data_IF_613870518997
#
_entry.id   IF_613870518997
#
_cell.length_a   1.000
_cell.length_b   1.000
_cell.length_c   1.000
_cell.angle_alpha   90.00
_cell.angle_beta   90.00
_cell.angle_gamma   90.00
#
_symmetry.space_group_name_H-M   'P 1'
#
loop_
_entity.id
_entity.type
_entity.pdbx_description
1 polymer ?
#
# COMPACT_ATOMS: atom_id res chain seq x y z
N UNK A 1 1.10 -26.88 6.34
CA UNK A 1 2.12 -25.85 6.35
C UNK A 1 1.31 -24.45 6.19
N UNK A 2 1.74 -23.73 6.90
CA UNK A 2 0.66 -22.18 6.86
C UNK A 2 1.63 -21.91 5.47
N UNK A 3 0.64 -21.52 4.25
CA UNK A 3 0.28 -21.12 3.36
C UNK A 3 0.70 -19.68 3.28
N UNK A 4 2.06 -19.43 3.05
CA UNK A 4 2.52 -18.11 2.88
C UNK A 4 2.65 -17.03 1.67
N UNK A 5 2.38 -15.71 2.09
CA UNK A 5 1.97 -14.97 0.64
C UNK A 5 3.52 -14.91 0.16
N UNK A 6 3.00 -14.84 -1.30
CA UNK A 6 3.97 -14.64 -1.92
C UNK A 6 4.33 -13.06 -2.65
N UNK A 7 3.08 -12.54 -2.60
CA UNK A 7 3.50 -11.60 -3.31
C UNK A 7 3.88 -10.28 -2.27
N UNK A 8 4.75 -9.88 -3.15
CA UNK A 8 5.50 -8.25 -2.61
C UNK A 8 4.29 -7.29 -1.69
N UNK A 9 4.52 -6.96 -0.37
CA UNK A 9 3.98 -5.84 -0.16
C UNK A 9 3.69 -4.67 -0.68
N UNK A 10 4.70 -4.26 -1.35
CA UNK A 10 4.93 -3.33 -2.26
C UNK A 10 4.47 -3.53 -3.38
N UNK A 11 3.82 -4.04 -4.13
CA UNK A 11 2.45 -4.33 -5.01
C UNK A 11 1.24 -3.49 -4.61
N UNK A 12 1.35 -3.08 -3.05
CA UNK A 12 0.13 -2.39 -3.17
C UNK A 12 0.42 -0.64 -2.59
N UNK A 13 -0.33 0.38 -2.79
CA UNK A 13 -0.04 1.86 -2.46
C UNK A 13 -0.11 2.16 -0.88
N UNK A 14 0.69 2.67 -0.27
CA UNK A 14 0.94 2.91 1.21
C UNK A 14 -0.77 3.92 1.48
N UNK A 15 -0.76 4.93 0.42
CA UNK A 15 -1.86 5.94 0.32
C UNK A 15 -3.50 5.26 -0.19
N UNK A 16 -3.25 4.81 -0.81
CA UNK A 16 -5.32 4.44 -1.24
C UNK A 16 -4.87 2.93 -1.22
N UNK A 17 -4.33 2.03 -1.05
CA UNK A 17 -4.18 0.52 -0.70
C UNK A 17 -4.66 -0.42 -2.37
N UNK A 18 -4.46 0.41 -3.44
CA UNK A 18 -4.89 -0.35 -4.54
C UNK A 18 -3.54 -0.94 -5.19
N UNK A 19 -4.07 -1.95 -5.59
CA UNK A 19 -2.51 -2.85 -6.67
C UNK A 19 -1.96 -1.55 -7.91
N UNK A 20 -0.51 -1.56 -7.16
CA UNK A 20 -0.15 -0.31 -8.41
C UNK A 20 1.47 -1.59 -9.05
N UNK A 21 1.14 -1.30 -10.32
CA UNK A 21 2.07 -1.66 -11.04
C UNK A 21 3.30 -1.40 -10.70
N UNK A 22 4.51 -1.51 -11.35
CA UNK A 22 6.05 -1.19 -11.19
C UNK A 22 6.51 0.68 -11.51
N UNK A 23 5.77 0.56 -12.85
CA UNK A 23 5.58 1.60 -13.34
C UNK A 23 5.27 2.75 -12.62
N UNK A 24 4.57 2.58 -12.13
CA UNK A 24 3.38 3.61 -11.34
C UNK A 24 3.49 3.22 -9.60
N UNK A 25 4.74 2.95 -9.16
CA UNK A 25 5.35 2.76 -8.27
C UNK A 25 6.08 3.91 -7.77
N UNK A 26 6.55 4.36 -6.63
CA UNK A 26 7.00 5.42 -5.97
C UNK A 26 7.51 5.46 -4.87
N UNK A 27 8.86 5.35 -4.32
CA UNK A 27 9.30 5.88 -3.29
C UNK A 27 8.58 6.90 -2.44
N UNK A 28 8.16 6.76 -1.17
CA UNK A 28 7.75 7.74 -0.40
C UNK A 28 8.30 9.00 0.06
N UNK A 29 8.48 10.03 -0.35
CA UNK A 29 9.33 11.28 -0.77
C UNK A 29 8.67 11.86 0.47
N UNK A 30 10.11 12.55 1.49
CA UNK A 30 9.49 13.79 2.53
C UNK A 30 8.40 14.44 2.37
N UNK A 31 8.29 15.12 1.26
CA UNK A 31 7.46 15.89 0.68
C UNK A 31 6.31 15.50 0.54
N UNK A 32 5.85 13.77 0.55
CA UNK A 32 4.72 13.60 0.45
C UNK A 32 4.21 12.65 1.82
N UNK A 33 5.41 12.48 2.70
CA UNK A 33 4.91 12.40 4.41
C UNK A 33 4.52 13.35 4.80
N UNK A 34 5.08 14.44 4.41
CA UNK A 34 5.02 16.20 5.29
C UNK A 34 3.50 16.38 4.36
N UNK A 35 3.09 16.37 3.39
CA UNK A 35 1.65 16.50 2.41
C UNK A 35 0.75 15.52 3.40
N UNK A 36 1.27 14.17 3.64
CA UNK A 36 0.45 13.30 3.88
C UNK A 36 -0.59 13.67 5.54
N UNK A 37 1.11 14.20 6.24
CA UNK A 37 0.20 14.36 7.66
C UNK A 37 -0.54 15.85 7.67
N UNK A 38 -0.01 16.47 6.17
CA UNK A 38 -0.68 18.11 6.57
C UNK A 38 -2.48 17.69 6.06
N UNK A 39 -2.77 16.69 5.40
CA UNK A 39 -4.17 16.57 5.01
C UNK A 39 -4.52 15.61 5.54
N UNK A 40 -4.34 14.32 6.30
CA UNK A 40 -5.05 13.44 6.70
C UNK A 40 -4.69 13.66 8.84
N UNK A 41 -4.01 14.41 9.05
CA UNK A 41 -4.07 15.06 10.34
C UNK A 41 -2.96 13.41 11.24
N UNK A 42 -2.30 12.72 10.27
CA UNK A 42 -1.44 11.86 10.80
C UNK A 42 -0.32 11.48 10.40
N UNK A 43 0.64 10.91 10.83
CA UNK A 43 2.15 10.33 9.88
C UNK A 43 1.94 8.81 9.45
N UNK A 44 2.91 8.65 8.01
CA UNK A 44 2.58 7.75 7.81
C UNK A 44 3.41 6.91 8.53
N UNK A 45 3.11 5.81 9.56
CA UNK A 45 3.41 5.01 9.99
C UNK A 45 4.09 3.90 9.47
N UNK A 46 4.70 2.75 10.31
CA UNK A 46 4.89 1.54 10.21
C UNK A 46 5.86 1.52 9.06
N UNK A 47 6.50 2.14 9.03
CA UNK A 47 7.78 2.02 7.60
C UNK A 47 8.74 1.27 8.26
N UNK A 48 8.76 0.38 8.98
CA UNK A 48 9.70 0.35 9.70
C UNK A 48 9.58 -1.60 9.12
N UNK A 49 7.59 -1.97 9.45
CA UNK A 49 7.02 -3.23 9.39
C UNK A 49 7.17 -3.91 8.28
N UNK A 50 7.77 -5.31 7.83
CA UNK A 50 7.79 -5.67 6.86
C UNK A 50 6.44 -6.12 5.88
N UNK A 51 5.07 -5.54 6.69
CA UNK A 51 4.01 -6.01 6.31
C UNK A 51 3.15 -4.87 5.97
N UNK A 52 4.23 -3.41 5.90
CA UNK A 52 3.29 -2.58 5.44
C UNK A 52 4.32 -1.84 3.88
N UNK A 53 3.07 -1.44 3.36
CA UNK A 53 3.62 -0.91 1.85
C UNK A 53 4.77 0.02 2.15
N UNK A 54 5.77 0.10 1.74
CA UNK A 54 6.90 0.75 1.84
C UNK A 54 7.19 2.08 0.43
N UNK A 55 5.80 1.48 -0.36
CA UNK A 55 5.75 2.16 -1.72
C UNK A 55 4.70 3.25 -1.48
N UNK A 56 3.94 3.87 -2.41
CA UNK A 56 2.88 4.85 -2.95
C UNK A 56 2.56 4.90 -4.79
N UNK A 57 1.52 5.11 -4.99
CA UNK A 57 1.42 5.24 -6.42
C UNK A 57 1.52 6.53 -6.97
N UNK A 58 2.54 7.02 -8.24
CA UNK A 58 3.10 8.13 -8.69
C UNK A 58 1.68 8.99 -8.75
N UNK A 59 0.61 8.55 -8.95
CA UNK A 59 -0.70 9.81 -9.19
C UNK A 59 -0.68 10.33 -7.85
N UNK A 60 -0.75 9.70 -6.33
CA UNK A 60 -1.02 10.29 -5.29
C UNK A 60 0.06 10.78 -4.42
N UNK A 61 1.13 9.93 -5.05
CA UNK A 61 1.98 10.86 -4.74
C UNK A 61 2.55 12.57 -5.46
N UNK A 62 1.94 12.71 -6.31
CA UNK A 62 2.05 13.73 -7.71
C UNK A 62 1.11 14.90 -6.55
N UNK A 63 -0.39 14.01 -6.47
CA UNK A 63 -1.89 14.70 -5.92
C UNK A 63 -1.33 15.49 -4.63
N UNK A 64 -0.76 14.97 -3.91
CA UNK A 64 -0.66 15.22 -2.52
C UNK A 64 0.68 15.96 -2.90
N UNK A 65 1.54 16.29 -3.55
CA UNK A 65 2.34 17.17 -3.37
C UNK A 65 1.89 18.61 -3.96
N UNK A 66 0.95 17.81 -5.05
CA UNK A 66 0.62 19.51 -5.92
C UNK A 66 -0.79 20.33 -4.74
N UNK A 67 -0.96 19.64 -4.32
CA UNK A 67 -2.33 19.75 -3.12
C UNK A 67 -1.77 20.51 -2.17
N UNK A 68 0.07 20.52 -1.60
CA UNK A 68 0.64 20.93 -0.55
C UNK A 68 1.09 22.31 -1.40
N UNK A 69 1.26 22.32 -2.47
CA UNK A 69 2.06 23.66 -3.15
C UNK A 69 0.70 24.20 -3.38
N UNK A 70 -0.33 23.97 -3.08
CA UNK A 70 -1.89 24.92 -3.66
C UNK A 70 -2.16 24.62 -4.98
N UNK A 71 -1.73 23.80 -5.88
CA UNK A 71 -1.59 24.21 -7.32
C UNK A 71 -2.96 22.85 -7.23
N UNK A 72 -3.31 22.26 -6.56
CA UNK A 72 -4.96 21.34 -6.29
C UNK A 72 -5.74 21.45 -5.23
N UNK A 73 -7.28 21.64 -5.25
CA UNK A 73 -8.17 22.03 -4.34
C UNK A 73 -8.42 21.04 -3.33
N UNK A 74 -8.81 19.64 -3.91
CA UNK A 74 -8.72 18.56 -3.17
C UNK A 74 -8.17 17.12 -3.86
N UNK A 75 -8.03 16.38 -2.79
CA UNK A 75 -7.70 15.24 -3.26
C UNK A 75 -9.01 14.39 -4.19
N UNK A 76 -8.50 13.80 -4.96
CA UNK A 76 -9.71 12.57 -5.74
C UNK A 76 -10.50 11.63 -4.50
N UNK A 77 -10.10 11.39 -3.24
CA UNK A 77 -10.56 11.03 -2.41
C UNK A 77 -10.47 11.52 -1.14
N UNK A 78 -10.76 11.15 0.39
CA UNK A 78 -11.19 11.60 1.26
C UNK A 78 -10.36 10.40 2.42
N UNK A 79 -10.43 9.13 2.39
CA UNK A 79 -10.35 8.15 3.33
C UNK A 79 -8.77 7.92 3.14
N UNK A 80 -8.08 7.46 4.86
CA UNK A 80 -6.57 6.69 4.38
C UNK A 80 -7.15 5.44 4.60
N UNK A 81 -6.04 4.43 4.12
CA UNK A 81 -5.71 3.17 4.60
C UNK A 81 -5.56 3.04 5.75
N UNK A 82 -5.73 2.58 6.49
CA UNK A 82 -5.22 2.04 7.63
C UNK A 82 -4.46 0.06 7.32
N UNK A 83 -2.93 -0.06 7.15
CA UNK A 83 -2.13 -0.85 7.26
C UNK A 83 -2.45 -1.56 9.00
N UNK A 84 -2.59 -3.15 8.89
CA UNK A 84 -2.67 -3.43 9.86
C UNK A 84 -1.72 -4.64 9.47
N UNK A 85 -1.16 -5.51 10.88
CA UNK A 85 -0.28 -6.62 10.75
C UNK A 85 -1.41 -8.06 10.25
N UNK A 86 -0.96 -8.33 9.25
CA UNK A 86 -1.78 -9.79 8.91
C UNK A 86 -1.54 -10.66 9.97
N UNK A 87 -2.49 -11.25 10.24
CA UNK A 87 -2.92 -12.32 11.00
C UNK A 87 -3.18 -13.69 10.86
N UNK A 88 -4.09 -13.77 9.86
CA UNK A 88 -4.34 -15.10 9.35
C UNK A 88 -4.57 -14.61 7.24
N UNK A 89 -4.37 -15.75 6.48
CA UNK A 89 -4.84 -15.89 5.42
C UNK A 89 -6.26 -16.04 5.11
N UNK A 90 -7.04 -16.28 5.56
CA UNK A 90 -8.45 -16.38 5.70
C UNK A 90 -9.47 -15.04 5.87
N UNK A 91 -9.00 -14.42 7.12
CA UNK A 91 -9.99 -13.78 7.22
C UNK A 91 -9.82 -12.05 7.65
N UNK A 92 -7.25 -11.94 7.12
CA UNK A 92 -6.95 -10.63 6.10
C UNK A 92 -6.68 -11.03 4.95
N UNK A 93 -8.08 -9.82 4.25
CA UNK A 93 -8.00 -9.50 2.97
C UNK A 93 -7.13 -9.03 1.97
N UNK A 94 -5.54 -9.89 2.37
CA UNK A 94 -4.72 -8.91 1.04
C UNK A 94 -4.97 -10.17 0.06
N UNK A 95 -4.72 -9.68 -1.57
CA UNK A 95 -4.48 -9.94 -2.79
C UNK A 95 -3.49 -11.10 -2.46
N UNK A 96 -3.69 -12.29 -1.94
CA UNK A 96 -2.61 -13.37 -1.82
C UNK A 96 -2.04 -14.65 -2.45
N UNK A 97 -1.46 -14.55 -3.38
CA UNK A 97 -1.13 -15.69 -4.31
C UNK A 97 -0.60 -16.37 -3.32
N UNK A 98 -1.09 -17.92 -3.22
CA UNK A 98 -0.47 -19.39 -2.54
C UNK A 98 -0.30 -20.28 -3.47
N UNK A 99 0.73 -20.80 -3.22
CA UNK A 99 1.30 -21.90 -3.82
C UNK A 99 0.06 -23.26 -3.91
N UNK A 100 0.00 -23.71 -4.96
CA UNK A 100 -1.10 -24.71 -5.21
C UNK A 100 -0.62 -25.72 -3.99
N UNK A 101 -1.71 -26.49 -3.46
CA UNK A 101 -1.91 -27.44 -2.80
C UNK A 101 -1.63 -28.55 -3.26
N UNK A 102 0.16 -29.58 -2.99
CA UNK A 102 0.54 -30.53 -3.50
C UNK A 102 -0.15 -31.61 -3.70
N UNK A 103 -1.10 -31.99 -3.52
CA UNK A 103 -2.27 -32.88 -4.36
C UNK A 103 -1.55 -33.35 -5.13
N UNK A 104 -1.01 -34.59 -4.85
CA UNK A 104 -0.51 -35.74 -6.04
C UNK A 104 -1.98 -35.90 -6.68
N UNK A 105 -1.48 -35.32 -8.30
CA UNK A 105 -2.50 -35.71 -9.48
C UNK A 105 -1.91 -36.92 -10.02
N UNK A 106 -2.40 -37.83 -9.30
CA UNK A 106 -2.28 -39.52 -9.80
C UNK A 106 -2.66 -39.16 -10.77
N UNK A 107 -2.07 -39.57 -12.27
CA UNK A 107 -2.51 -39.30 -13.59
C UNK A 107 -3.96 -39.82 -14.06
#
# INVERSE_FOLDING_TARGET
>A
MPRICVNSIDNFCFICGELTFAAQKTIISAVVKKAYHLYFGCKIGDQDKYWAPHVCCRTYATTLSKWLHGKRKAMPFTARIIWREPTNHIDDSYFCMVPPASGRFTK
#
